data_IF_555593179051
#
_entry.id   IF_555593179051
#
_cell.length_a   1.000
_cell.length_b   1.000
_cell.length_c   1.000
_cell.angle_alpha   90.00
_cell.angle_beta   90.00
_cell.angle_gamma   90.00
#
_symmetry.space_group_name_H-M   'P 1'
#
loop_
_entity.id
_entity.type
_entity.pdbx_description
1 polymer ?
#
# COMPACT_ATOMS: atom_id res chain seq x y z
N UNK A 1 -20.58 2.23 -14.80
CA UNK A 1 -19.08 1.23 -15.23
C UNK A 1 -17.79 1.00 -15.05
N UNK A 2 -17.20 1.83 -14.56
CA UNK A 2 -15.54 1.75 -13.86
C UNK A 2 -15.49 0.22 -12.77
N UNK A 3 -16.22 -0.16 -12.46
CA UNK A 3 -16.89 -0.86 -11.27
C UNK A 3 -16.91 -2.79 -11.98
N UNK A 4 -17.21 -3.06 -13.00
CA UNK A 4 -17.07 -4.13 -14.09
C UNK A 4 -15.43 -4.36 -14.57
N UNK A 5 -14.64 -3.16 -14.89
CA UNK A 5 -12.86 -3.28 -14.94
C UNK A 5 -11.95 -3.13 -14.14
N UNK A 6 -12.54 -3.12 -12.94
CA UNK A 6 -11.82 -3.00 -11.54
C UNK A 6 -12.12 -4.02 -10.67
N UNK A 7 -10.54 -5.32 -11.10
CA UNK A 7 -10.74 -6.33 -10.78
C UNK A 7 -10.31 -6.81 -9.14
N UNK A 8 -9.70 -5.38 -8.44
CA UNK A 8 -9.39 -5.86 -6.92
C UNK A 8 -10.34 -4.63 -6.42
N UNK A 9 -10.49 -4.95 -5.49
CA UNK A 9 -12.09 -4.13 -4.52
C UNK A 9 -11.47 -4.03 -2.99
N UNK A 10 -11.05 -3.05 -2.41
CA UNK A 10 -10.90 -3.13 -0.88
C UNK A 10 -12.04 -2.17 -0.39
N UNK A 11 -12.27 -2.44 0.74
CA UNK A 11 -13.46 -2.29 1.71
C UNK A 11 -13.00 -1.40 2.79
N UNK A 12 -12.68 0.03 3.36
CA UNK A 12 -12.11 0.40 5.02
C UNK A 12 -13.24 1.41 5.44
N UNK A 13 -13.13 1.55 6.83
CA UNK A 13 -13.74 2.56 7.41
C UNK A 13 -12.76 3.42 7.68
N UNK A 14 -12.73 4.87 7.82
CA UNK A 14 -12.12 5.96 8.28
C UNK A 14 -12.46 7.04 8.69
N UNK A 15 -12.81 7.79 9.93
CA UNK A 15 -12.75 9.07 10.33
C UNK A 15 -14.36 8.69 10.48
N UNK A 16 -15.12 8.07 10.79
CA UNK A 16 -16.84 7.89 11.04
C UNK A 16 -17.22 7.68 9.12
N UNK A 17 -16.23 7.74 7.97
CA UNK A 17 -16.91 7.02 6.62
C UNK A 17 -16.13 6.00 6.13
N UNK A 18 -17.26 5.31 5.43
CA UNK A 18 -16.78 4.23 4.46
C UNK A 18 -16.28 4.70 3.25
N UNK A 19 -15.25 4.06 2.62
CA UNK A 19 -13.95 4.20 1.46
C UNK A 19 -13.96 3.20 0.88
N UNK A 20 -14.00 3.02 -0.23
CA UNK A 20 -13.91 1.98 -1.66
C UNK A 20 -12.83 2.55 -2.18
N UNK A 21 -11.88 1.17 -2.79
CA UNK A 21 -10.64 1.66 -3.62
C UNK A 21 -10.13 0.58 -4.44
N UNK A 22 -10.96 1.06 -5.71
CA UNK A 22 -10.70 0.15 -7.15
C UNK A 22 -9.72 -0.02 -7.67
N UNK A 23 -9.08 -0.90 -8.65
CA UNK A 23 -8.00 -1.09 -8.89
C UNK A 23 -8.46 -1.58 -10.42
N UNK A 24 -8.00 -1.28 -11.46
CA UNK A 24 -7.42 -1.94 -12.38
C UNK A 24 -6.25 -2.90 -12.66
N UNK A 25 -6.22 -4.31 -12.10
CA UNK A 25 -5.04 -5.12 -12.06
C UNK A 25 -4.99 -5.32 -13.49
N UNK A 26 -5.78 -4.99 -14.60
CA UNK A 26 -5.63 -5.79 -16.34
C UNK A 26 -5.13 -4.51 -16.66
N UNK A 27 -5.25 -4.94 -18.10
CA UNK A 27 -4.38 -4.02 -19.46
C UNK A 27 -5.50 -3.29 -19.20
N UNK A 28 -5.11 -1.88 -20.13
CA UNK A 28 -5.60 -0.72 -20.45
C UNK A 28 -7.00 -0.54 -21.05
N UNK A 29 -8.15 -0.13 -20.61
CA UNK A 29 -9.44 -0.58 -20.82
C UNK A 29 -9.65 0.67 -21.18
N UNK A 30 -11.04 0.81 -22.25
CA UNK A 30 -11.98 1.98 -22.69
C UNK A 30 -12.66 1.73 -23.44
N UNK A 31 -13.82 2.91 -22.70
CA UNK A 31 -15.03 2.58 -23.04
C UNK A 31 -15.82 3.74 -23.57
N UNK A 32 -17.11 4.12 -24.01
CA UNK A 32 -18.21 5.13 -24.32
C UNK A 32 -18.63 5.24 -23.44
N UNK A 33 -18.37 6.81 -22.91
CA UNK A 33 -19.12 7.13 -22.01
C UNK A 33 -20.65 7.55 -22.35
N UNK A 34 -22.14 7.44 -21.83
CA UNK A 34 -23.47 7.73 -22.29
C UNK A 34 -23.31 8.71 -22.83
N UNK A 35 -22.61 10.19 -22.39
CA UNK A 35 -22.46 11.70 -23.43
C UNK A 35 -22.24 11.25 -24.42
N UNK A 36 -21.43 10.30 -24.98
CA UNK A 36 -20.34 10.16 -26.40
C UNK A 36 -18.94 10.10 -26.11
N UNK A 37 -19.02 10.81 -24.72
CA UNK A 37 -17.39 10.24 -24.21
C UNK A 37 -16.64 9.20 -24.43
N UNK A 38 -14.93 9.48 -24.08
CA UNK A 38 -14.50 8.67 -24.22
C UNK A 38 -13.85 8.59 -22.71
N UNK A 39 -14.12 7.22 -22.05
CA UNK A 39 -13.12 7.08 -20.77
C UNK A 39 -11.95 6.50 -21.09
N UNK A 40 -11.00 5.95 -20.23
CA UNK A 40 -9.50 5.25 -20.56
C UNK A 40 -9.28 5.37 -19.43
N UNK A 41 -9.08 4.21 -18.88
CA UNK A 41 -8.49 3.61 -17.44
C UNK A 41 -7.26 2.44 -17.55
N UNK A 42 -5.82 3.24 -17.33
CA UNK A 42 -5.13 2.79 -17.77
C UNK A 42 -4.99 1.41 -16.82
N UNK A 43 -3.95 0.81 -17.15
CA UNK A 43 -3.56 -0.28 -16.54
C UNK A 43 -2.74 -0.15 -14.63
N UNK A 44 -3.02 -0.64 -13.45
CA UNK A 44 -3.01 -0.15 -12.01
C UNK A 44 -3.65 1.35 -11.85
N UNK A 45 -4.28 1.74 -12.72
CA UNK A 45 -5.11 2.95 -12.15
C UNK A 45 -5.95 2.21 -11.00
N UNK A 46 -5.73 3.60 -9.99
CA UNK A 46 -7.19 3.29 -8.78
C UNK A 46 -7.77 4.63 -8.47
N UNK A 47 -9.33 3.98 -8.86
CA UNK A 47 -10.34 4.90 -7.70
C UNK A 47 -10.70 4.86 -6.30
N UNK A 48 -10.11 5.75 -5.82
CA UNK A 48 -10.67 5.95 -4.39
C UNK A 48 -11.37 6.49 -4.34
N UNK A 49 -12.69 5.83 -3.57
CA UNK A 49 -14.35 6.22 -3.59
C UNK A 49 -14.66 6.72 -2.14
N UNK A 50 -15.53 7.44 -1.90
CA UNK A 50 -15.88 7.76 -0.58
C UNK A 50 -17.57 7.66 -0.32
N UNK A 51 -18.29 7.22 0.56
CA UNK A 51 -19.49 6.78 0.86
C UNK A 51 -20.07 7.76 0.78
N UNK A 52 -21.05 8.66 0.46
CA UNK A 52 -22.30 9.44 0.50
C UNK A 52 -23.75 9.24 0.98
N UNK A 53 -24.40 8.95 1.70
CA UNK A 53 -25.82 7.96 1.48
C UNK A 53 -26.69 9.27 1.04
N UNK A 54 -26.48 10.58 1.08
CA UNK A 54 -27.45 11.18 0.52
C UNK A 54 -27.24 11.66 -1.04
N UNK A 55 -26.24 11.50 -1.96
CA UNK A 55 -26.37 11.61 -2.97
C UNK A 55 -26.50 10.06 -3.96
N UNK A 56 -27.02 10.46 -4.82
CA UNK A 56 -26.84 9.21 -6.55
C UNK A 56 -25.87 9.35 -7.42
N UNK A 57 -25.25 8.55 -7.84
CA UNK A 57 -24.50 7.90 -6.95
C UNK A 57 -24.22 8.03 -5.83
N UNK A 58 -24.09 6.89 -4.62
CA UNK A 58 -24.10 7.20 -3.62
C UNK A 58 -21.91 7.18 -3.15
N UNK A 59 -21.63 7.11 -3.84
CA UNK A 59 -19.99 6.93 -4.12
C UNK A 59 -18.90 8.17 -5.11
N UNK A 60 -18.42 8.69 -4.08
CA UNK A 60 -17.81 10.11 -4.49
C UNK A 60 -16.28 9.99 -4.98
N UNK A 61 -15.99 9.97 -6.13
CA UNK A 61 -14.32 9.91 -6.52
C UNK A 61 -13.71 11.02 -5.33
N UNK A 62 -12.27 10.72 -4.48
CA UNK A 62 -11.98 11.28 -3.71
C UNK A 62 -10.81 11.86 -4.24
N UNK A 63 -10.02 13.03 -4.89
CA UNK A 63 -8.57 13.32 -4.57
C UNK A 63 -8.12 13.81 -3.46
N UNK A 64 -8.38 13.61 -2.66
CA UNK A 64 -7.85 13.97 -0.94
C UNK A 64 -8.60 12.93 -0.35
N UNK A 65 -7.23 12.26 0.50
CA UNK A 65 -7.20 11.63 2.05
C UNK A 65 -7.39 12.02 2.85
N UNK A 66 -7.37 13.42 3.12
CA UNK A 66 -7.06 14.62 4.27
C UNK A 66 -5.61 14.20 4.82
N UNK A 67 -4.87 13.96 4.31
CA UNK A 67 -3.19 13.95 4.21
C UNK A 67 -3.19 12.57 4.62
N UNK A 68 -4.18 11.63 5.14
CA UNK A 68 -3.54 10.09 5.45
C UNK A 68 -3.33 9.59 3.59
N UNK A 69 -2.64 8.20 4.37
CA UNK A 69 -2.49 7.33 2.72
C UNK A 69 -2.62 5.99 3.56
N UNK A 70 -3.11 5.17 2.43
CA UNK A 70 -4.25 3.89 2.21
C UNK A 70 -2.56 2.77 2.20
N UNK A 71 -2.69 1.46 2.94
CA UNK A 71 -1.96 0.51 2.16
C UNK A 71 -3.02 -0.61 2.13
N UNK A 72 -2.77 -1.12 0.65
CA UNK A 72 -4.41 -2.39 0.01
C UNK A 72 -3.32 -3.54 -0.41
N UNK A 73 -3.76 -4.67 0.37
CA UNK A 73 -3.06 -5.64 -0.04
C UNK A 73 -4.21 -7.04 0.26
N UNK A 74 -3.68 -8.31 0.69
CA UNK A 74 -4.45 -9.55 0.54
C UNK A 74 -5.26 -9.11 1.99
N UNK A 75 -4.67 -8.79 3.08
CA UNK A 75 -4.87 -8.28 4.28
C UNK A 75 -6.11 -7.22 4.29
N UNK A 76 -6.86 -6.74 5.03
CA UNK A 76 -7.34 -5.28 5.65
C UNK A 76 -6.63 -4.28 5.64
N UNK A 77 -7.65 -3.29 4.86
CA UNK A 77 -6.45 -1.54 4.33
C UNK A 77 -6.05 -1.57 5.85
N UNK A 78 -5.51 -0.21 5.42
CA UNK A 78 -4.28 0.27 6.72
C UNK A 78 -4.10 1.34 6.89
N UNK A 79 -4.29 2.22 7.32
CA UNK A 79 -4.61 4.20 7.20
C UNK A 79 -3.55 4.61 7.86
N UNK A 80 -2.78 5.32 7.68
CA UNK A 80 -1.47 6.15 8.47
C UNK A 80 -1.69 7.51 7.94
N UNK A 81 -1.12 8.07 9.15
CA UNK A 81 -0.42 9.84 8.39
C UNK A 81 1.11 9.20 8.14
N UNK A 82 1.37 9.88 7.22
CA UNK A 82 2.89 10.49 6.82
C UNK A 82 4.21 10.72 8.53
N UNK A 83 3.27 11.33 9.10
CA UNK A 83 4.52 11.68 10.39
C UNK A 83 4.82 10.23 11.38
N UNK A 84 3.83 9.38 10.73
CA UNK A 84 4.14 8.06 11.71
C UNK A 84 4.63 6.93 11.05
N UNK A 85 5.18 7.02 9.63
CA UNK A 85 5.66 6.20 9.01
C UNK A 85 6.40 6.90 7.43
N UNK A 86 7.97 6.62 8.23
CA UNK A 86 8.82 7.70 7.42
C UNK A 86 8.65 6.92 5.92
N UNK A 87 8.73 8.00 4.89
CA UNK A 87 8.59 7.42 3.27
C UNK A 87 7.18 7.07 2.85
N UNK A 88 6.55 7.30 3.66
CA UNK A 88 5.19 7.73 3.46
C UNK A 88 4.64 9.13 2.57
N UNK A 89 4.23 9.54 1.94
CA UNK A 89 3.27 10.74 1.09
C UNK A 89 2.01 10.42 1.53
N UNK A 90 1.58 11.84 2.08
CA UNK A 90 -0.03 12.28 2.28
C UNK A 90 -0.47 11.44 1.04
N UNK A 91 -1.59 11.84 0.78
CA UNK A 91 -2.51 11.36 -0.12
C UNK A 91 -2.36 9.77 -1.17
N UNK A 92 -1.99 9.20 -0.52
CA UNK A 92 -1.35 7.97 -1.59
C UNK A 92 -1.96 6.82 -1.39
N UNK A 93 -2.32 5.74 -2.43
CA UNK A 93 -2.51 4.49 -2.02
C UNK A 93 -1.02 3.52 -2.34
N UNK A 94 -1.08 2.59 -1.48
CA UNK A 94 0.50 1.65 -1.66
C UNK A 94 0.06 0.28 -1.63
N UNK A 95 0.16 -0.31 -2.16
CA UNK A 95 -0.04 -1.73 -2.84
C UNK A 95 0.86 -2.66 -3.65
N UNK A 96 1.16 -4.13 -3.96
CA UNK A 96 2.18 -4.99 -3.72
C UNK A 96 1.42 -4.97 -5.41
N UNK A 97 2.31 -4.96 -6.53
CA UNK A 97 2.08 -5.78 -7.75
C UNK A 97 2.27 -7.43 -7.66
N UNK A 98 1.23 -8.22 -7.49
CA UNK A 98 1.88 -9.48 -7.27
C UNK A 98 1.96 -9.98 -8.58
N UNK A 99 1.63 -9.17 -9.78
CA UNK A 99 1.80 -9.25 -11.23
C UNK A 99 3.44 -9.43 -11.60
N UNK A 100 3.98 -8.32 -11.06
CA UNK A 100 5.10 -7.82 -11.75
C UNK A 100 6.48 -8.00 -10.37
N UNK A 101 6.54 -9.56 -9.96
CA UNK A 101 7.57 -9.39 -9.05
C UNK A 101 7.94 -9.12 -7.70
N UNK A 102 5.93 -9.05 -7.19
CA UNK A 102 5.90 -8.28 -5.85
C UNK A 102 6.94 -6.70 -5.87
N UNK A 103 6.65 -5.99 -6.41
CA UNK A 103 6.80 -4.40 -6.60
C UNK A 103 5.96 -3.69 -5.69
N UNK A 104 6.40 -2.79 -5.12
CA UNK A 104 5.71 -2.10 -4.35
C UNK A 104 5.69 -0.97 -5.13
N UNK A 105 3.91 -0.63 -5.38
CA UNK A 105 3.57 0.53 -6.20
C UNK A 105 3.18 1.76 -5.28
N UNK A 106 2.76 2.56 -5.76
CA UNK A 106 2.54 3.97 -5.53
C UNK A 106 1.45 4.28 -6.49
N UNK A 107 0.15 5.36 -5.24
CA UNK A 107 -0.82 5.85 -6.34
C UNK A 107 -1.02 7.35 -5.42
N UNK A 108 -0.68 8.36 -6.65
CA UNK A 108 -1.15 9.99 -5.72
C UNK A 108 -2.16 10.11 -6.29
N UNK A 109 -3.10 9.71 -5.19
CA UNK A 109 -4.52 10.50 -5.51
C UNK A 109 -5.20 12.05 -5.95
N UNK A 110 -4.04 13.20 -5.73
CA UNK A 110 -4.45 14.55 -6.53
C UNK A 110 -3.87 14.23 -7.48
N UNK A 111 -2.35 13.25 -8.02
CA UNK A 111 -1.80 13.20 -9.50
C UNK A 111 -2.78 12.33 -10.12
N UNK A 112 -3.80 11.48 -9.94
CA UNK A 112 -3.82 10.35 -10.04
C UNK A 112 -2.65 9.10 -11.38
N UNK A 113 -1.85 9.26 -10.91
CA UNK A 113 -0.67 8.40 -11.39
C UNK A 113 -0.19 7.32 -10.25
N UNK A 114 -0.24 6.10 -10.92
CA UNK A 114 0.73 5.11 -10.32
C UNK A 114 2.03 5.18 -10.84
N UNK A 115 3.31 4.70 -10.08
CA UNK A 115 4.70 4.56 -9.87
C UNK A 115 4.90 3.56 -9.16
N UNK A 116 6.49 3.28 -9.38
CA UNK A 116 6.95 2.57 -8.03
C UNK A 116 7.70 2.90 -7.29
N UNK A 117 7.08 2.34 -6.08
CA UNK A 117 7.85 2.88 -4.97
C UNK A 117 9.06 3.19 -4.61
N UNK A 118 9.72 4.67 -4.25
CA UNK A 118 10.98 5.09 -4.30
C UNK A 118 11.76 3.87 -3.69
N UNK A 119 11.60 2.80 -2.81
CA UNK A 119 12.77 2.24 -2.30
C UNK A 119 12.94 0.99 -3.25
N UNK A 120 11.96 0.71 -4.16
CA UNK A 120 12.41 -0.13 -5.46
C UNK A 120 13.58 -0.14 -5.46
N UNK A 121 14.44 1.39 -5.86
CA UNK A 121 15.46 1.68 -6.66
C UNK A 121 16.75 1.00 -5.44
N UNK A 122 16.16 0.97 -4.15
CA UNK A 122 17.39 0.44 -3.59
C UNK A 122 17.36 -0.52 -2.83
N UNK A 123 16.44 -1.40 -3.20
CA UNK A 123 16.43 -3.21 -3.05
C UNK A 123 16.95 -4.20 -3.60
N UNK A 124 17.98 -3.91 -4.96
CA UNK A 124 18.63 -5.27 -5.30
C UNK A 124 20.07 -5.78 -4.76
N UNK A 125 19.53 -6.29 -3.73
CA UNK A 125 20.06 -7.60 -3.11
C UNK A 125 19.45 -8.84 -3.63
N UNK A 126 20.03 -9.73 -4.49
CA UNK A 126 19.33 -10.44 -4.81
C UNK A 126 19.28 -12.09 -3.83
N UNK A 127 19.47 -12.33 -2.87
CA UNK A 127 19.55 -13.16 -1.85
C UNK A 127 18.65 -13.21 -0.54
N UNK A 128 17.63 -12.09 -0.77
CA UNK A 128 16.80 -11.93 0.36
C UNK A 128 15.68 -12.73 0.07
N UNK A 129 15.27 -14.27 0.02
CA UNK A 129 13.76 -14.57 0.07
C UNK A 129 12.28 -13.43 0.46
N UNK A 130 12.10 -12.89 -0.02
CA UNK A 130 11.01 -11.58 0.29
C UNK A 130 10.39 -12.18 1.02
N UNK A 131 10.07 -12.18 2.37
CA UNK A 131 8.78 -11.85 3.81
C UNK A 131 9.07 -10.40 3.37
N UNK A 132 8.21 -9.78 2.41
CA UNK A 132 8.00 -8.65 2.27
C UNK A 132 7.32 -7.63 2.47
N UNK A 133 7.77 -7.65 4.11
CA UNK A 133 7.73 -6.55 5.14
C UNK A 133 7.72 -5.03 4.87
N UNK A 134 7.17 -4.19 3.97
CA UNK A 134 7.21 -2.90 3.37
C UNK A 134 7.76 -2.22 3.63
N UNK A 135 6.62 -1.79 5.06
CA UNK A 135 7.08 -1.04 6.42
C UNK A 135 6.71 -1.79 7.83
N UNK A 136 7.91 -1.59 8.28
CA UNK A 136 8.04 -1.55 9.51
C UNK A 136 7.30 -0.07 10.15
N UNK A 137 5.96 -0.49 10.94
CA UNK A 137 5.44 0.33 11.61
C UNK A 137 6.42 1.09 13.04
N UNK A 138 6.90 1.90 13.30
CA UNK A 138 7.94 2.38 14.48
C UNK A 138 7.21 1.62 15.45
N UNK A 139 7.74 0.79 16.40
CA UNK A 139 7.17 -0.16 17.10
C UNK A 139 6.57 0.90 18.68
N UNK A 140 6.48 2.22 17.99
CA UNK A 140 6.40 3.26 19.11
C UNK A 140 4.53 3.48 18.98
N UNK A 141 4.10 2.91 18.44
CA UNK A 141 2.43 2.52 18.48
C UNK A 141 1.67 2.12 19.01
N UNK A 142 2.38 0.97 20.09
CA UNK A 142 1.72 0.56 21.04
C UNK A 142 2.47 1.21 22.60
N UNK A 143 2.53 2.42 22.98
CA UNK A 143 2.11 2.35 24.01
C UNK A 143 1.36 2.35 24.90
N UNK A 144 0.27 1.47 24.91
CA UNK A 144 -0.55 1.26 25.60
C UNK A 144 -0.04 0.98 27.14
N UNK A 145 -0.15 1.85 28.13
CA UNK A 145 0.23 1.82 29.58
C UNK A 145 0.22 0.40 29.95
N UNK A 146 0.87 -0.52 29.85
CA UNK A 146 0.66 -1.70 31.47
C UNK A 146 1.48 -1.65 32.44
N UNK A 147 0.90 -1.70 33.61
CA UNK A 147 1.61 -1.17 34.81
C UNK A 147 2.44 -2.38 34.70
N UNK A 148 3.86 -2.46 34.52
CA UNK A 148 4.97 -3.11 35.22
C UNK A 148 4.96 -4.97 34.71
N UNK A 149 5.57 -5.36 33.15
CA UNK A 149 6.61 -5.97 32.72
C UNK A 149 7.40 -5.73 31.97
N UNK A 150 8.68 -5.62 32.39
CA UNK A 150 10.01 -5.56 31.29
C UNK A 150 9.72 -5.96 30.03
N UNK A 151 9.81 -5.41 29.13
CA UNK A 151 10.15 -5.92 27.33
C UNK A 151 11.08 -6.55 27.27
N UNK A 152 11.51 -8.15 27.26
CA UNK A 152 12.75 -8.31 26.86
C UNK A 152 13.23 -7.41 24.85
N UNK A 153 14.17 -6.62 25.14
CA UNK A 153 14.98 -6.57 24.04
C UNK A 153 15.21 -7.52 23.33
N UNK A 154 14.74 -7.97 22.12
CA UNK A 154 15.53 -9.23 21.45
C UNK A 154 16.00 -7.83 20.19
N UNK A 155 16.83 -7.13 20.51
CA UNK A 155 17.91 -7.02 19.80
C UNK A 155 18.32 -7.87 18.36
N UNK A 156 17.97 -7.59 17.28
CA UNK A 156 18.74 -8.45 16.20
C UNK A 156 19.48 -7.72 14.97
N UNK A 157 20.46 -6.90 16.32
CA UNK A 157 21.97 -6.67 15.75
C UNK A 157 22.89 -7.46 15.55
N UNK A 158 23.08 -8.71 14.45
CA UNK A 158 24.39 -8.96 14.45
C UNK A 158 24.46 -9.88 12.50
N UNK A 159 24.67 -9.25 12.16
CA UNK A 159 25.33 -9.60 10.83
C UNK A 159 26.45 -10.12 10.90
N UNK A 160 27.19 -10.83 11.78
CA UNK A 160 28.54 -10.98 12.09
C UNK A 160 28.82 -12.22 11.03
N UNK A 161 29.64 -12.14 10.21
CA UNK A 161 30.36 -13.30 9.87
C UNK A 161 31.45 -13.97 10.14
N UNK A 162 31.52 -15.04 11.04
CA UNK A 162 32.62 -15.76 11.18
C UNK A 162 32.39 -17.06 10.60
N UNK A 163 33.58 -16.90 9.77
CA UNK A 163 34.52 -18.05 8.83
C UNK A 163 34.98 -18.49 9.87
N UNK A 164 34.74 -20.13 10.24
CA UNK A 164 35.79 -20.98 10.38
C UNK A 164 36.30 -21.82 9.49
N UNK A 165 37.40 -21.52 9.40
CA UNK A 165 38.45 -22.33 8.56
C UNK A 165 38.66 -23.42 9.91
N UNK A 166 37.93 -24.59 8.81
CA UNK A 166 39.26 -26.12 9.90
C UNK A 166 39.20 -27.08 8.54
N UNK A 167 39.96 -27.40 8.05
CA UNK A 167 39.94 -28.71 7.70
C UNK A 167 41.31 -29.20 7.31
N UNK A 168 42.03 -29.77 8.27
CA UNK A 168 42.79 -30.59 8.74
C UNK A 168 42.15 -32.06 9.38
N UNK A 169 42.79 -33.06 9.50
CA UNK A 169 43.45 -33.60 8.59
C UNK A 169 43.10 -34.67 8.49
N UNK A 170 43.28 -36.11 7.67
CA UNK A 170 44.23 -37.50 7.47
C UNK A 170 44.50 -38.05 5.84
#
# INVERSE_FOLDING_TARGET
MASMFTSVKHVFFFGGNLYQVWRNATSARSWLTPDGGRFVMLKDHIFVLKYNPERRPCWDAVTDLGGYSVFVGKNHPVVLQPKNAPGVTANCVYWINEQSRNEPMVFDTVTGTSTLHPSTAKALSPSCKLVCCWYFLDDKITEVQDYGRKPRLISIDHCEQVSKSSRKAH
#
